data_IF_213107371897
#
_entry.id   IF_213107371897
#
_cell.length_a   1.000
_cell.length_b   1.000
_cell.length_c   1.000
_cell.angle_alpha   90.00
_cell.angle_beta   90.00
_cell.angle_gamma   90.00
#
_symmetry.space_group_name_H-M   'P 1'
#
loop_
_entity.id
_entity.type
_entity.pdbx_description
1 polymer ?
#
# COMPACT_ATOMS: atom_id res chain seq x y z
N UNK A 1 -12.12 -5.32 -1.76
CA UNK A 1 -11.56 -4.19 -1.90
C UNK A 1 -11.43 -3.40 -3.32
N UNK A 2 -12.22 -4.11 -3.82
CA UNK A 2 -11.77 -3.62 -5.74
C UNK A 2 -12.97 -2.02 -5.99
N UNK A 3 -13.80 -1.71 -5.16
CA UNK A 3 -14.74 -0.91 -5.20
C UNK A 3 -13.66 0.75 -5.03
N UNK A 4 -12.78 0.43 -3.74
CA UNK A 4 -11.85 1.25 -3.38
C UNK A 4 -10.29 1.71 -4.27
N UNK A 5 -10.41 0.74 -5.38
CA UNK A 5 -9.24 0.82 -5.57
C UNK A 5 -8.71 2.56 -6.02
N UNK A 6 -7.36 2.77 -6.08
CA UNK A 6 -6.74 4.19 -5.96
C UNK A 6 -7.49 5.35 -6.18
N UNK A 7 -8.07 4.85 -4.68
CA UNK A 7 -8.96 5.88 -4.28
C UNK A 7 -8.85 6.79 -3.01
N UNK A 8 -7.64 6.50 -2.24
CA UNK A 8 -6.91 7.00 -0.90
C UNK A 8 -5.98 7.62 -1.34
N UNK A 9 -5.37 8.79 -1.03
CA UNK A 9 -4.14 9.65 -0.90
C UNK A 9 -3.36 9.39 0.16
N UNK A 10 -3.95 9.04 1.30
CA UNK A 10 -3.15 8.79 2.68
C UNK A 10 -3.36 7.70 2.98
N UNK A 11 -2.92 6.77 3.74
CA UNK A 11 -2.76 5.39 4.72
C UNK A 11 -1.79 5.50 5.97
N UNK A 12 -2.48 5.80 6.86
CA UNK A 12 -1.65 5.80 8.30
C UNK A 12 -1.68 4.34 8.99
N UNK A 13 -0.89 3.27 8.97
CA UNK A 13 -0.72 2.41 9.58
C UNK A 13 0.12 2.30 10.94
N UNK A 14 -1.27 2.37 11.73
CA UNK A 14 -0.67 2.47 13.66
C UNK A 14 -0.88 0.98 13.94
N UNK A 15 -1.11 0.03 13.38
CA UNK A 15 -1.34 -1.52 14.00
C UNK A 15 0.37 -2.15 13.99
N UNK A 16 0.79 -2.64 15.17
CA UNK A 16 2.32 -3.20 15.15
C UNK A 16 2.06 -4.83 15.14
N UNK A 17 1.73 -5.05 14.17
CA UNK A 17 1.58 -6.30 13.02
C UNK A 17 2.28 -6.51 12.17
N UNK A 18 2.11 -7.78 11.10
CA UNK A 18 2.68 -7.84 10.25
C UNK A 18 0.95 -7.69 9.32
N UNK A 19 1.68 -6.59 7.83
CA UNK A 19 0.25 -6.72 6.78
C UNK A 19 0.96 -7.12 6.24
N UNK A 20 0.13 -7.85 4.58
CA UNK A 20 0.16 -7.44 3.72
C UNK A 20 -0.03 -6.18 2.88
N UNK A 21 1.36 -5.56 2.53
CA UNK A 21 1.24 -4.45 1.63
C UNK A 21 0.38 -3.67 0.77
N UNK A 22 0.68 -5.06 -0.27
CA UNK A 22 -0.08 -5.26 -1.58
C UNK A 22 -1.54 -4.98 -1.49
N UNK A 23 -2.34 -5.28 -0.41
CA UNK A 23 -3.52 -4.61 -0.54
C UNK A 23 -4.12 -3.70 -0.09
N UNK A 24 -2.79 -2.61 0.40
CA UNK A 24 -2.73 -1.45 1.12
C UNK A 24 -2.42 -0.27 -0.42
N UNK A 25 -1.48 -0.46 -0.92
CA UNK A 25 -1.15 -0.47 -1.92
C UNK A 25 -2.15 -0.15 -3.36
N UNK A 26 -2.79 -1.35 -3.46
CA UNK A 26 -4.08 -1.37 -4.47
C UNK A 26 -5.14 -0.42 -4.05
N UNK A 27 -5.07 0.58 -2.66
CA UNK A 27 -6.02 1.19 -2.60
C UNK A 27 -5.72 2.80 -2.72
N UNK A 28 -3.71 3.22 -3.04
CA UNK A 28 -3.43 4.05 -3.06
C UNK A 28 -3.67 4.73 -4.36
N UNK A 29 -3.96 5.70 -4.35
CA UNK A 29 -3.97 6.77 -6.00
C UNK A 29 -2.82 6.85 -6.51
N UNK A 30 -1.79 7.50 -7.33
CA UNK A 30 -0.54 8.02 -7.55
C UNK A 30 -0.23 8.75 -6.90
N UNK A 31 0.89 8.51 -6.61
CA UNK A 31 1.29 9.70 -5.51
C UNK A 31 0.93 9.58 -4.06
N UNK A 32 0.08 8.24 -3.83
CA UNK A 32 -0.39 8.41 -2.42
C UNK A 32 0.61 8.09 -1.61
N UNK A 33 0.12 8.05 -0.10
CA UNK A 33 1.40 7.67 0.91
C UNK A 33 0.86 6.66 2.12
N UNK A 34 1.40 5.66 2.04
CA UNK A 34 1.62 4.79 2.92
C UNK A 34 1.98 4.89 4.17
N UNK A 35 2.21 5.33 5.78
CA UNK A 35 3.39 6.07 6.51
C UNK A 35 2.68 5.11 7.45
N UNK A 36 4.01 4.27 7.57
CA UNK A 36 4.27 3.18 9.20
C UNK A 36 4.10 3.67 10.02
N UNK A 37 3.64 3.90 11.18
CA UNK A 37 4.11 4.19 12.62
C UNK A 37 3.53 2.74 13.66
N UNK A 38 2.89 1.74 13.62
CA UNK A 38 2.99 0.62 13.73
C UNK A 38 4.63 -0.01 13.86
N UNK A 39 5.01 -0.92 14.91
CA UNK A 39 6.26 -1.47 15.24
C UNK A 39 6.14 -2.79 14.80
N UNK A 40 6.30 -2.98 13.34
CA UNK A 40 6.35 -4.32 13.32
C UNK A 40 7.28 -5.65 13.74
N UNK A 41 6.95 -6.97 14.39
CA UNK A 41 7.97 -7.47 14.96
C UNK A 41 8.91 -8.12 13.78
N UNK A 42 8.22 -8.06 12.80
CA UNK A 42 9.40 -8.21 11.57
C UNK A 42 9.81 -7.01 10.56
N UNK A 43 10.63 -7.79 9.66
CA UNK A 43 10.77 -5.89 8.16
C UNK A 43 9.77 -6.46 7.34
N UNK A 44 9.46 -5.36 7.03
CA UNK A 44 8.17 -5.20 5.63
C UNK A 44 8.63 -5.76 4.75
N UNK A 45 7.71 -6.22 4.29
CA UNK A 45 7.88 -7.11 3.15
C UNK A 45 6.76 -6.66 2.00
N UNK A 46 7.35 -6.47 0.92
CA UNK A 46 6.42 -5.83 -0.59
C UNK A 46 7.14 -5.99 -1.89
N UNK A 47 6.45 -6.28 -2.96
CA UNK A 47 7.43 -6.33 -4.45
C UNK A 47 7.55 -4.86 -4.73
N UNK A 48 8.72 -4.17 -4.72
CA UNK A 48 8.95 -3.16 -5.26
C UNK A 48 8.53 -3.06 -6.96
N UNK A 49 7.99 -3.83 -7.38
CA UNK A 49 6.91 -4.07 -8.88
C UNK A 49 5.86 -3.30 -8.42
N UNK A 50 5.46 -3.62 -7.28
CA UNK A 50 4.29 -2.93 -7.09
C UNK A 50 3.72 -1.25 -6.90
N UNK A 51 5.11 -0.79 -6.76
CA UNK A 51 5.24 0.36 -6.51
C UNK A 51 5.83 1.34 -7.95
N UNK A 52 6.43 0.82 -8.78
CA UNK A 52 7.26 1.15 -9.94
C UNK A 52 6.27 1.18 -11.19
N UNK A 53 5.50 -0.19 -10.94
CA UNK A 53 4.39 -0.88 -12.36
C UNK A 53 3.36 -0.58 -12.19
N UNK A 54 2.68 0.20 -11.14
CA UNK A 54 1.10 -0.03 -11.52
C UNK A 54 0.77 1.33 -12.17
N UNK A 55 1.93 2.15 -12.83
CA UNK A 55 1.46 3.46 -14.21
C UNK A 55 0.81 2.31 -15.17
N UNK A 56 1.01 0.94 -15.43
CA UNK A 56 0.30 0.24 -16.67
C UNK A 56 -0.43 -0.71 -16.63
N UNK A 57 -1.69 -0.16 -16.22
CA UNK A 57 -2.67 -0.88 -15.76
C UNK A 57 -3.68 -0.66 -17.23
N UNK A 58 -3.33 -1.34 -18.29
CA UNK A 58 -4.55 -1.25 -19.87
C UNK A 58 -5.96 -1.09 -19.16
N UNK A 59 -6.52 0.10 -19.86
CA UNK A 59 -8.04 -0.16 -19.25
C UNK A 59 -8.73 -1.52 -19.99
#
# INVERSE_FOLDING_TARGET
MGAAANSLDYILDTVPAVHLLQSYLQLLNVDGKLIIVGVAPTPLQFDAADLILVTISPV
#
